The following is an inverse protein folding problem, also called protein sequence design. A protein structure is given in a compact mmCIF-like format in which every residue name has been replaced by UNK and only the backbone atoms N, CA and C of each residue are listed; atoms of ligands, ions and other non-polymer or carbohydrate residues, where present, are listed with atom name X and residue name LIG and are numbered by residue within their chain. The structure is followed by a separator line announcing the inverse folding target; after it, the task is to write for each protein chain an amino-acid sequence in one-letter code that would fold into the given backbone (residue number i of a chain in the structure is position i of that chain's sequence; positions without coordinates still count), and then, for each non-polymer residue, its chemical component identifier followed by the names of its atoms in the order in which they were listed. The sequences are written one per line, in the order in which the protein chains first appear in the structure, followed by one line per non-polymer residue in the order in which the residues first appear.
data_IF_634932407211
#
_entry.id   IF_634932407211
#
_cell.length_a   1.000
_cell.length_b   1.000
_cell.length_c   1.000
_cell.angle_alpha   90.00
_cell.angle_beta   90.00
_cell.angle_gamma   90.00
#
_symmetry.space_group_name_H-M   'P 1'
#
loop_
_entity.id
_entity.type
_entity.pdbx_description
1 polymer ?
#
# COMPACT_ATOMS: atom_id res chain seq x y z
N UNK A 1 1.99 7.24 -13.10
CA UNK A 1 1.80 5.77 -12.18
C UNK A 1 2.30 5.04 -11.17
N UNK A 2 2.50 5.21 -9.78
CA UNK A 2 3.21 5.10 -9.00
C UNK A 2 3.74 3.59 -8.66
N UNK A 3 5.09 3.60 -8.78
CA UNK A 3 5.78 2.17 -9.13
C UNK A 3 6.92 2.35 -7.97
N UNK A 4 7.18 3.47 -7.37
CA UNK A 4 7.87 3.57 -6.10
C UNK A 4 7.72 5.07 -4.79
N UNK A 5 7.88 4.23 -3.74
CA UNK A 5 7.55 5.27 -2.68
C UNK A 5 8.47 5.26 -1.80
N UNK A 6 8.93 6.25 -0.53
CA UNK A 6 8.78 6.31 0.80
C UNK A 6 8.37 6.26 1.77
N UNK A 7 8.67 5.03 2.65
CA UNK A 7 8.03 4.94 4.12
C UNK A 7 8.98 4.62 5.37
N UNK A 8 9.29 5.76 5.75
CA UNK A 8 10.24 5.74 6.94
C UNK A 8 9.60 5.44 7.97
N UNK A 9 8.42 5.93 8.90
CA UNK A 9 7.75 6.19 9.90
C UNK A 9 7.90 4.63 10.48
N UNK A 10 7.87 5.21 12.13
CA UNK A 10 7.33 3.54 12.91
C UNK A 10 6.19 3.17 12.81
N UNK A 11 5.86 1.98 13.47
CA UNK A 11 5.06 1.70 13.70
C UNK A 11 3.75 2.62 14.89
N UNK A 12 4.63 3.54 15.87
CA UNK A 12 4.00 4.07 16.89
C UNK A 12 3.74 5.22 16.49
N UNK A 13 4.81 5.63 15.28
CA UNK A 13 4.05 7.04 14.75
C UNK A 13 2.93 7.18 13.71
N UNK A 14 2.58 5.90 13.43
CA UNK A 14 1.48 5.66 12.65
C UNK A 14 0.39 5.29 13.11
N UNK A 15 0.62 4.43 14.57
CA UNK A 15 -0.85 4.11 15.71
C UNK A 15 -1.46 5.47 16.02
N UNK A 16 -0.21 6.69 16.21
CA UNK A 16 -0.73 7.92 16.53
C UNK A 16 -1.49 9.01 15.43
N UNK A 17 -1.04 8.64 14.07
CA UNK A 17 -1.30 9.42 13.08
C UNK A 17 -2.40 9.24 12.62
N UNK A 18 -2.86 7.57 12.75
CA UNK A 18 -4.21 7.26 11.99
C UNK A 18 -4.91 6.54 12.71
N UNK A 19 -4.80 7.37 14.05
CA UNK A 19 -5.69 6.51 15.36
C UNK A 19 -6.15 5.16 15.41
N UNK A 20 -4.78 4.01 15.51
CA UNK A 20 -5.19 2.95 15.32
C UNK A 20 -5.62 2.51 16.58
N UNK A 21 -6.50 1.22 16.69
CA UNK A 21 -6.75 0.58 17.91
C UNK A 21 -5.95 -0.54 18.25
N UNK A 22 -5.95 -1.08 17.00
CA UNK A 22 -4.52 -2.57 17.28
C UNK A 22 -3.47 -2.16 16.50
N UNK A 23 -2.32 -2.84 16.42
CA UNK A 23 -1.42 -2.66 16.05
C UNK A 23 -0.88 -4.08 16.24
N UNK A 24 -0.92 -4.49 14.31
CA UNK A 24 -0.55 -6.13 14.64
C UNK A 24 0.73 -5.95 13.58
N UNK A 25 1.17 -5.45 14.10
CA UNK A 25 2.71 -5.43 13.25
C UNK A 25 3.39 -6.64 13.97
N UNK A 26 4.26 -7.60 13.62
CA UNK A 26 4.87 -8.44 14.33
C UNK A 26 6.40 -8.42 14.61
N UNK A 27 6.72 -7.44 13.27
CA UNK A 27 8.32 -7.07 12.97
C UNK A 27 7.98 -5.56 12.63
N UNK A 28 9.06 -4.70 13.20
CA UNK A 28 9.47 -3.63 12.59
C UNK A 28 10.07 -3.54 11.14
N UNK A 29 9.80 -3.01 10.13
CA UNK A 29 10.04 -2.84 8.84
C UNK A 29 10.91 -1.73 9.72
N UNK A 30 12.35 -1.99 8.78
CA UNK A 30 13.54 -0.84 8.78
C UNK A 30 13.16 0.09 7.40
N UNK A 31 13.39 1.55 7.92
CA UNK A 31 13.00 2.94 6.97
C UNK A 31 13.67 2.30 5.70
N UNK A 32 12.47 2.87 4.69
CA UNK A 32 12.94 2.32 3.35
C UNK A 32 12.56 3.53 2.51
N UNK A 33 13.61 4.12 1.58
CA UNK A 33 13.64 5.50 0.85
C UNK A 33 13.13 5.13 -0.86
N UNK A 34 13.29 3.62 -0.72
CA UNK A 34 12.92 3.40 -1.80
C UNK A 34 11.65 1.72 -2.22
N UNK A 35 11.02 1.90 -1.66
CA UNK A 35 9.92 1.05 -1.57
C UNK A 35 9.54 0.38 -2.78
N UNK A 36 9.64 -0.76 -3.33
CA UNK A 36 9.35 -1.24 -4.51
C UNK A 36 8.30 -2.28 -4.67
N UNK A 37 8.03 -2.76 -5.45
CA UNK A 37 6.38 -3.74 -5.36
C UNK A 37 7.10 -4.94 -5.18
N UNK A 38 5.85 -5.64 -4.31
CA UNK A 38 6.53 -7.22 -3.79
C UNK A 38 7.13 -6.98 -2.14
N UNK A 39 7.32 -5.82 -2.33
CA UNK A 39 7.79 -5.67 -0.76
C UNK A 39 7.06 -5.48 0.27
N UNK A 40 7.16 -5.97 1.61
CA UNK A 40 6.25 -6.09 2.66
C UNK A 40 6.34 -4.37 3.25
N UNK A 41 5.14 -4.14 3.48
CA UNK A 41 4.78 -2.80 3.70
C UNK A 41 3.88 -2.38 4.80
N UNK A 42 3.39 -1.61 5.17
CA UNK A 42 2.04 -1.10 6.45
C UNK A 42 1.29 -0.54 5.96
N UNK A 43 0.31 -0.90 5.79
CA UNK A 43 -1.32 -0.91 5.72
C UNK A 43 -2.17 -0.45 7.13
N UNK A 44 -2.78 0.53 6.78
CA UNK A 44 -4.32 0.79 7.40
C UNK A 44 -5.49 0.26 7.16
N UNK A 45 -5.90 -0.42 7.79
CA UNK A 45 -7.55 -1.05 7.29
C UNK A 45 -8.29 -1.28 8.66
N UNK A 46 -9.32 -1.08 8.49
CA UNK A 46 -10.82 -1.22 9.22
C UNK A 46 -11.38 -2.77 9.17
N UNK A 47 -11.40 -3.25 10.18
CA UNK A 47 -11.91 -5.08 9.64
C UNK A 47 -12.56 -5.28 11.66
N UNK A 48 -13.76 -5.87 11.49
CA UNK A 48 -14.51 -6.57 12.70
C UNK A 48 -13.58 -7.16 13.52
N UNK A 49 -13.08 -6.95 15.04
CA UNK A 49 -12.48 -7.40 16.12
C UNK A 49 -12.72 -9.15 15.54
N UNK A 50 -11.70 -10.03 15.51
CA UNK A 50 -11.76 -10.94 15.60
C UNK A 50 -12.23 -12.08 16.97
N UNK A 51 -13.38 -12.73 16.94
CA UNK A 51 -13.72 -13.29 18.34
C UNK A 51 -12.55 -14.15 18.64
N UNK A 52 -13.08 -14.00 20.42
CA UNK A 52 -11.85 -15.08 20.74
C UNK A 52 -12.61 -16.34 20.78
N UNK A 53 -11.17 -17.59 20.67
CA UNK A 53 -11.79 -18.88 19.98
C UNK A 53 -12.60 -18.99 21.41
N UNK A 54 -13.86 -19.75 20.55
CA UNK A 54 -15.28 -20.15 21.65
C UNK A 54 -16.12 -19.07 21.75
N UNK A 55 -15.72 -17.74 21.53
CA UNK A 55 -16.91 -16.69 21.74
C UNK A 55 -17.93 -16.61 20.14
N UNK A 56 -19.67 -16.84 20.40
CA UNK A 56 -20.46 -16.73 18.97
C UNK A 56 -20.07 -15.35 18.53
N UNK A 57 -20.00 -15.17 17.18
CA UNK A 57 -19.58 -14.36 16.15
C UNK A 57 -20.69 -13.77 16.00
N UNK A 58 -20.91 -12.50 17.53
CA UNK A 58 -21.57 -11.11 17.42
C UNK A 58 -21.03 -10.19 16.37
N UNK A 59 -21.89 -9.00 16.15
CA UNK A 59 -21.30 -8.18 14.83
C UNK A 59 -20.90 -7.14 15.92
N UNK A 60 -19.16 -7.07 16.01
CA UNK A 60 -18.14 -6.41 16.72
C UNK A 60 -18.07 -4.99 15.54
N UNK A 61 -18.13 -4.21 16.22
CA UNK A 61 -17.64 -3.03 15.73
C UNK A 61 -15.83 -2.65 14.54
N UNK A 62 -16.10 -2.04 13.72
CA UNK A 62 -14.94 -2.13 12.98
C UNK A 62 -13.48 -1.64 13.92
N UNK A 63 -12.67 -2.35 14.07
CA UNK A 63 -11.23 -2.25 14.77
C UNK A 63 -10.37 -1.73 13.37
N UNK A 64 -9.73 -0.21 13.83
CA UNK A 64 -8.97 0.08 12.68
C UNK A 64 -7.54 -0.43 13.19
N UNK A 65 -6.84 -1.48 11.85
CA UNK A 65 -5.69 -2.32 12.55
C UNK A 65 -4.62 -1.60 11.55
N UNK A 66 -2.90 -1.21 12.38
CA UNK A 66 -1.91 -1.64 11.40
C UNK A 66 -1.40 -2.82 11.40
N UNK A 67 -1.17 -3.14 9.78
CA UNK A 67 -0.86 -4.68 9.73
C UNK A 67 0.31 -4.68 8.55
N UNK A 68 1.34 -5.61 8.45
CA UNK A 68 2.07 -5.51 7.11
C UNK A 68 0.98 -6.34 6.07
N UNK A 69 1.53 -5.90 5.12
CA UNK A 69 0.64 -6.71 3.63
C UNK A 69 2.05 -6.67 2.78
N UNK A 70 1.79 -7.50 1.91
CA UNK A 70 2.73 -7.00 0.65
C UNK A 70 2.19 -6.54 -0.65
N UNK A 71 2.70 -5.59 -0.91
CA UNK A 71 2.44 -4.29 -2.11
C UNK A 71 2.34 -5.05 -3.43
N UNK A 72 1.08 -5.30 -4.38
CA UNK A 72 0.88 -5.89 -4.80
C UNK A 72 -0.55 -7.29 -4.63
N UNK A 73 -1.68 -6.72 -5.67
CA UNK A 73 -3.14 -7.43 -5.42
C UNK A 73 -3.13 -8.75 -5.91
N UNK A 74 -3.43 -9.72 -4.96
CA UNK A 74 -3.19 -11.28 -5.22
C UNK A 74 -5.07 -11.25 -5.80
N UNK A 75 -5.22 -11.69 -6.46
CA UNK A 75 -6.94 -11.96 -7.00
C UNK A 75 -7.45 -13.18 -5.81
N UNK A 76 -8.69 -13.47 -5.90
CA UNK A 76 -9.20 -14.49 -4.98
C UNK A 76 -9.24 -16.02 -5.90
N UNK A 77 -9.26 -15.45 -7.10
CA UNK A 77 -9.39 -16.51 -8.18
C UNK A 77 -7.80 -17.19 -9.01
N UNK A 78 -6.81 -16.28 -7.98
CA UNK A 78 -5.25 -16.47 -8.54
C UNK A 78 -5.00 -17.97 -7.65
N UNK A 79 -3.96 -18.63 -8.67
CA UNK A 79 -3.28 -20.14 -8.26
C UNK A 79 -1.98 -19.80 -8.05
N UNK A 80 -1.49 -18.37 -8.73
CA UNK A 80 -0.07 -17.96 -8.36
C UNK A 80 0.29 -16.72 -7.80
N UNK A 81 0.42 -16.66 -6.66
CA UNK A 81 0.48 -15.00 -5.67
C UNK A 81 1.77 -14.37 -6.69
N UNK A 82 2.47 -14.67 -7.17
CA UNK A 82 3.00 -14.34 -8.16
C UNK A 82 2.67 -13.34 -9.44
N UNK A 83 1.24 -13.07 -9.66
CA UNK A 83 0.60 -12.47 -10.26
C UNK A 83 0.24 -10.81 -9.63
N UNK A 84 0.79 -10.76 -8.50
CA UNK A 84 0.42 -9.73 -7.44
C UNK A 84 1.93 -8.69 -8.30
N UNK A 85 2.89 -9.33 -8.84
CA UNK A 85 3.54 -8.26 -9.57
C UNK A 85 3.57 -7.56 -10.64
N UNK A 86 2.40 -7.95 -11.10
CA UNK A 86 1.56 -7.20 -12.27
C UNK A 86 0.61 -6.12 -11.63
N UNK A 87 0.02 -6.52 -10.65
CA UNK A 87 -1.60 -5.62 -10.11
C UNK A 87 -0.99 -4.77 -9.20
N UNK A 88 -0.03 -4.11 -9.36
CA UNK A 88 0.66 -3.08 -8.41
C UNK A 88 -0.27 -1.35 -8.45
N UNK A 89 -0.62 -1.75 -9.29
CA UNK A 89 -2.04 -0.50 -9.76
C UNK A 89 -2.73 -0.56 -10.08
N UNK A 90 -3.87 0.41 -9.80
CA UNK A 90 -5.08 -0.14 -10.43
C UNK A 90 -5.80 1.22 -10.82
N UNK A 91 -6.26 1.51 -12.31
CA UNK A 91 -7.36 2.94 -12.68
C UNK A 91 -8.63 2.79 -12.30
N UNK A 92 -8.13 4.32 -11.87
CA UNK A 92 -9.68 4.79 -10.82
C UNK A 92 -11.04 4.35 -12.17
N UNK A 93 -10.97 4.64 -13.01
CA UNK A 93 -12.23 4.77 -13.97
C UNK A 93 -12.39 2.79 -14.39
N UNK A 94 -11.89 2.49 -13.91
CA UNK A 94 -11.95 0.70 -14.52
C UNK A 94 -12.27 -0.07 -13.48
N UNK A 95 -11.21 0.56 -11.84
CA UNK A 95 -11.55 -0.60 -10.43
C UNK A 95 -12.48 -0.96 -10.27
N UNK A 96 -13.51 -0.58 -10.49
CA UNK A 96 -14.96 -0.82 -9.52
C UNK A 96 -15.25 -2.20 -10.97
N UNK A 97 -15.23 -2.11 -11.99
CA UNK A 97 -15.54 -3.05 -13.41
C UNK A 97 -14.39 -4.33 -13.34
N UNK A 98 -13.68 -4.14 -13.43
CA UNK A 98 -12.01 -5.10 -13.33
C UNK A 98 -11.93 -6.18 -12.58
N UNK A 99 -12.50 -7.54 -13.12
CA UNK A 99 -12.53 -8.77 -12.26
C UNK A 99 -11.46 -8.86 -11.25
N UNK A 100 -10.35 -8.23 -11.43
CA UNK A 100 -8.95 -8.40 -10.22
C UNK A 100 -9.59 -7.64 -9.38
N UNK A 101 -9.78 -6.44 -9.60
CA UNK A 101 -9.59 -5.52 -8.50
C UNK A 101 -11.34 -5.01 -7.57
N UNK A 102 -12.15 -5.33 -8.77
CA UNK A 102 -13.70 -5.23 -8.12
C UNK A 102 -14.13 -5.61 -6.66
N UNK A 103 -14.14 -6.99 -6.39
CA UNK A 103 -14.01 -7.36 -4.97
C UNK A 103 -13.29 -6.88 -4.08
N UNK A 104 -11.94 -6.57 -4.11
CA UNK A 104 -10.97 -5.91 -2.99
C UNK A 104 -11.44 -4.23 -3.04
N UNK A 105 -11.80 -3.91 -4.35
CA UNK A 105 -12.43 -2.83 -4.19
C UNK A 105 -13.39 -2.56 -2.97
N UNK A 106 -14.19 -3.17 -3.41
CA UNK A 106 -15.51 -3.09 -3.03
C UNK A 106 -15.51 -3.64 -1.39
N UNK A 107 -14.51 -4.10 -0.74
CA UNK A 107 -14.73 -4.94 0.47
C UNK A 107 -13.31 -5.07 1.26
N UNK A 108 -12.17 -4.50 0.42
CA UNK A 108 -11.21 -4.81 1.22
C UNK A 108 -10.00 -3.62 1.14
N UNK A 109 -10.36 -2.15 0.74
CA UNK A 109 -9.76 -1.03 0.76
C UNK A 109 -8.37 -0.95 2.17
N UNK A 110 -7.54 -0.14 2.28
CA UNK A 110 -6.65 0.27 3.04
C UNK A 110 -5.47 1.15 2.29
N UNK A 111 -5.49 2.05 3.49
CA UNK A 111 -4.56 3.10 3.27
C UNK A 111 -3.07 2.62 3.37
N UNK A 112 -2.36 3.07 2.21
CA UNK A 112 -0.81 2.56 2.40
C UNK A 112 0.30 3.84 3.07
N UNK A 113 0.25 4.50 3.92
CA UNK A 113 0.97 5.21 4.46
C UNK A 113 2.75 5.21 3.88
N UNK A 114 2.47 6.43 3.23
CA UNK A 114 3.92 7.16 2.47
C UNK A 114 4.76 8.07 3.16
N UNK A 115 5.87 8.59 3.23
CA UNK A 115 6.77 9.81 2.62
C UNK A 115 6.24 10.74 1.91
N UNK A 116 6.33 10.09 1.06
CA UNK A 116 6.41 10.71 -0.41
C UNK A 116 6.13 9.20 -1.29
N UNK A 117 6.01 9.65 -3.00
CA UNK A 117 6.31 8.51 -4.03
C UNK A 117 7.23 9.48 -4.81
N UNK A 118 7.64 8.52 -5.91
CA UNK A 118 8.46 8.99 -7.13
C UNK A 118 7.89 8.71 -8.32
N UNK A 119 8.10 9.97 -9.24
CA UNK A 119 7.44 10.20 -10.32
C UNK A 119 8.47 10.09 -11.53
N UNK A 120 8.54 9.47 -12.77
CA UNK A 120 9.44 10.04 -13.48
C UNK A 120 8.98 10.90 -14.85
N UNK A 121 10.01 11.88 -15.11
CA UNK A 121 9.43 12.69 -15.98
C UNK A 121 10.46 12.41 -17.50
N UNK A 122 9.93 12.14 -18.66
CA UNK A 122 10.62 11.63 -19.55
C UNK A 122 11.31 13.15 -20.60
N UNK A 123 12.54 13.52 -20.25
CA UNK A 123 13.45 14.34 -21.40
C UNK A 123 13.67 14.27 -22.48
N UNK A 124 13.96 15.83 -22.67
CA UNK A 124 14.27 15.85 -24.39
C UNK A 124 15.90 14.96 -24.67
N UNK A 125 16.50 14.73 -23.41
CA UNK A 125 17.75 14.04 -23.60
C UNK A 125 17.66 12.70 -23.70
N UNK A 126 18.93 11.98 -24.05
CA UNK A 126 18.95 10.71 -24.34
C UNK A 126 19.91 10.44 -23.72
N UNK A 127 20.19 9.18 -23.65
CA UNK A 127 21.02 7.99 -23.20
C UNK A 127 21.84 7.54 -24.09
N UNK A 128 23.06 7.09 -23.90
CA UNK A 128 24.13 6.48 -24.63
C UNK A 128 23.51 5.36 -25.39
N UNK A 129 22.54 4.80 -24.93
CA UNK A 129 21.56 3.66 -26.00
C UNK A 129 20.61 4.28 -26.43
N UNK A 130 20.77 5.54 -26.90
CA UNK A 130 19.60 6.79 -27.37
C UNK A 130 18.26 6.30 -27.07
N UNK A 131 17.98 6.03 -26.06
CA UNK A 131 16.99 5.65 -25.37
C UNK A 131 16.48 7.24 -24.44
N UNK A 132 14.96 7.99 -24.26
CA UNK A 132 14.84 8.93 -23.51
C UNK A 132 15.52 8.96 -22.23
N UNK A 133 16.19 9.82 -21.35
CA UNK A 133 16.57 10.02 -20.29
C UNK A 133 15.59 10.47 -19.47
N UNK A 134 15.26 9.88 -18.62
CA UNK A 134 14.38 10.27 -17.34
C UNK A 134 14.66 10.88 -15.84
N UNK A 135 13.91 11.80 -15.88
CA UNK A 135 14.34 12.20 -14.37
C UNK A 135 13.51 12.06 -13.10
N UNK A 136 13.82 11.43 -12.05
CA UNK A 136 12.61 11.33 -11.12
C UNK A 136 12.50 12.50 -10.37
N UNK A 137 11.66 12.59 -9.59
CA UNK A 137 10.57 13.69 -9.10
C UNK A 137 10.32 12.78 -7.25
N UNK A 138 10.40 13.07 -6.44
CA UNK A 138 10.21 13.11 -5.18
C UNK A 138 8.83 13.99 -4.81
N UNK A 139 8.00 13.60 -5.08
CA UNK A 139 6.43 13.96 -4.61
C UNK A 139 5.98 14.03 -3.40
N UNK A 140 6.36 15.07 -2.24
CA UNK A 140 5.43 14.50 -1.07
C UNK A 140 4.96 15.58 -0.33
N UNK A 141 4.69 15.94 0.72
CA UNK A 141 3.72 16.79 1.35
C UNK A 141 4.96 18.16 1.67
N UNK A 142 4.45 19.23 1.83
CA UNK A 142 5.28 20.55 1.68
C UNK A 142 5.58 20.36 3.39
N UNK A 143 4.77 20.17 4.19
CA UNK A 143 4.41 19.95 5.90
C UNK A 143 5.42 19.04 6.43
N UNK A 144 5.90 17.54 5.59
CA UNK A 144 6.08 16.50 6.01
C UNK A 144 5.41 16.03 6.62
N UNK A 145 4.01 15.82 6.48
CA UNK A 145 3.02 15.13 6.93
C UNK A 145 2.97 13.75 6.45
N UNK A 146 1.94 12.48 6.53
CA UNK A 146 1.96 11.31 5.86
C UNK A 146 1.19 11.15 4.83
N UNK A 147 1.30 10.97 3.43
CA UNK A 147 0.28 10.45 2.53
C UNK A 147 -0.36 9.37 3.28
N UNK A 148 -1.58 8.74 2.15
CA UNK A 148 -2.29 7.69 2.79
C UNK A 148 -3.10 7.69 1.31
#
# INVERSE_FOLDING_TARGET
MCGRYASSRRPEDLVEEFQIDENQVKETLAPDYNVAPTKSVYAVLERPERPAEGEEAEPRPAARQLRQLTWGLVPFWAKDPAIGNRMINARMETVTEKPAFRRAFAARRCLLPADGYYEWYTTSQKTKSGQPLKQPFFIHPADGSVLA
#
